data_IF_261356694355
#
_entry.id   IF_261356694355
#
_cell.length_a   1.000
_cell.length_b   1.000
_cell.length_c   1.000
_cell.angle_alpha   90.00
_cell.angle_beta   90.00
_cell.angle_gamma   90.00
#
_symmetry.space_group_name_H-M   'P 1'
#
loop_
_entity.id
_entity.type
_entity.pdbx_description
1 polymer ?
#
# COMPACT_ATOMS: atom_id res chain seq x y z
N UNK A 1 -9.05 25.04 17.66
CA UNK A 1 -7.90 25.78 18.22
C UNK A 1 -8.20 26.90 19.07
N UNK A 2 -7.96 27.26 19.81
CA UNK A 2 -8.72 28.40 20.48
C UNK A 2 -8.06 30.40 19.79
N UNK A 3 -9.75 30.90 19.43
CA UNK A 3 -9.47 31.89 19.00
C UNK A 3 -9.40 33.14 19.27
N UNK A 4 -7.67 33.07 20.27
CA UNK A 4 -7.18 34.52 20.77
C UNK A 4 -5.72 34.16 20.52
N UNK A 5 -4.57 34.40 19.25
CA UNK A 5 -3.40 34.22 18.66
C UNK A 5 -3.65 35.83 18.88
N UNK A 6 -3.12 36.33 19.44
CA UNK A 6 -2.46 38.21 19.41
C UNK A 6 -1.63 38.06 17.41
N UNK A 7 -2.30 38.98 16.87
CA UNK A 7 -1.71 38.85 15.47
C UNK A 7 -0.49 39.78 15.19
N UNK A 8 0.90 38.98 15.86
CA UNK A 8 2.26 39.47 16.09
C UNK A 8 2.11 39.78 14.72
N UNK A 9 2.23 39.13 13.98
CA UNK A 9 3.07 38.98 12.47
C UNK A 9 2.51 40.39 11.41
N UNK A 10 0.97 40.60 11.40
CA UNK A 10 0.38 41.58 10.87
C UNK A 10 0.51 42.92 11.84
N UNK A 11 0.35 42.77 12.88
CA UNK A 11 1.03 44.36 13.43
C UNK A 11 2.12 44.62 13.45
N UNK A 12 3.19 43.67 13.06
CA UNK A 12 4.81 43.91 12.64
C UNK A 12 4.70 44.26 11.57
N UNK A 13 4.24 43.92 10.47
CA UNK A 13 4.31 44.73 9.24
C UNK A 13 3.44 46.33 9.32
N UNK A 14 2.62 46.27 9.92
CA UNK A 14 2.10 47.47 10.08
C UNK A 14 2.74 48.75 10.30
N UNK A 15 3.24 48.30 11.88
CA UNK A 15 4.23 49.30 12.52
C UNK A 15 5.50 49.25 11.66
N UNK A 16 6.24 48.52 11.05
CA UNK A 16 7.02 49.02 10.04
C UNK A 16 6.78 49.35 9.23
N UNK A 17 5.75 49.49 8.20
CA UNK A 17 5.32 50.44 7.10
C UNK A 17 5.26 52.12 7.70
N UNK A 18 4.65 52.07 8.78
CA UNK A 18 4.60 53.24 9.75
C UNK A 18 6.16 53.73 9.89
N UNK A 19 6.81 53.25 10.30
CA UNK A 19 7.87 53.60 11.00
C UNK A 19 8.99 53.86 9.68
N UNK A 20 9.37 52.58 8.89
CA UNK A 20 9.78 53.50 7.54
C UNK A 20 9.40 54.43 6.42
N UNK A 21 8.22 55.00 6.88
CA UNK A 21 7.53 56.04 5.79
C UNK A 21 7.30 57.33 6.80
N UNK A 22 7.29 57.52 7.99
CA UNK A 22 7.73 58.62 9.07
C UNK A 22 9.53 58.66 8.96
N UNK A 23 10.60 57.65 9.07
CA UNK A 23 11.82 57.60 8.73
C UNK A 23 11.89 58.40 7.45
N UNK A 24 11.15 57.49 6.36
CA UNK A 24 11.62 58.12 4.85
C UNK A 24 10.96 59.70 4.61
N UNK A 25 10.38 60.06 6.10
CA UNK A 25 9.90 61.34 5.71
C UNK A 25 10.83 62.42 6.23
N UNK A 26 11.53 61.97 7.68
CA UNK A 26 12.45 62.47 8.25
C UNK A 26 13.72 62.57 7.43
N UNK A 27 13.91 61.66 7.11
CA UNK A 27 15.27 61.73 5.69
C UNK A 27 15.47 62.54 4.55
N UNK A 28 14.07 62.84 4.42
CA UNK A 28 13.57 63.78 2.97
C UNK A 28 13.75 65.07 3.73
N UNK A 29 13.03 65.68 4.75
CA UNK A 29 13.03 66.50 5.21
C UNK A 29 14.48 67.49 5.22
N UNK A 30 15.32 66.17 6.27
CA UNK A 30 16.81 66.77 6.40
C UNK A 30 18.05 66.72 5.11
N UNK A 31 17.10 66.07 3.94
CA UNK A 31 18.24 66.07 2.98
C UNK A 31 17.68 67.41 2.24
N UNK A 32 16.68 68.01 2.16
CA UNK A 32 15.92 69.21 1.45
C UNK A 32 17.00 70.31 2.25
N UNK A 33 16.68 70.18 3.53
CA UNK A 33 17.13 71.47 4.17
C UNK A 33 18.64 71.40 4.29
N UNK A 34 19.86 70.43 3.50
CA UNK A 34 21.02 70.15 3.05
C UNK A 34 21.69 69.70 4.57
N UNK A 35 21.43 69.01 5.61
CA UNK A 35 21.75 68.43 6.92
C UNK A 35 22.47 69.67 7.72
N UNK A 36 21.49 70.73 7.89
CA UNK A 36 21.99 71.98 8.45
C UNK A 36 22.34 71.47 10.44
N UNK A 37 23.25 72.11 10.44
CA UNK A 37 23.30 71.70 12.19
C UNK A 37 22.24 72.37 13.38
N UNK A 38 21.27 73.05 12.68
CA UNK A 38 20.20 73.29 13.39
C UNK A 38 19.39 72.31 13.58
N UNK A 39 19.06 71.20 12.82
CA UNK A 39 19.00 69.82 13.13
C UNK A 39 18.80 68.98 14.04
N UNK A 40 20.34 69.18 14.48
CA UNK A 40 20.79 68.26 15.68
C UNK A 40 21.68 67.21 14.96
N UNK A 41 22.54 66.36 16.23
CA UNK A 41 23.46 65.90 15.89
C UNK A 41 22.29 64.30 14.92
N UNK A 42 23.20 64.17 14.25
CA UNK A 42 22.80 62.68 13.15
C UNK A 42 22.83 61.30 14.00
N UNK A 43 21.73 60.11 13.84
CA UNK A 43 22.04 59.60 14.77
C UNK A 43 23.15 58.53 14.39
N UNK A 44 23.57 58.41 13.22
CA UNK A 44 24.85 57.88 12.73
C UNK A 44 24.81 58.31 10.89
N UNK A 45 25.74 57.92 10.65
CA UNK A 45 26.42 58.03 9.18
C UNK A 45 26.35 56.98 8.54
N UNK A 46 25.77 56.88 7.35
CA UNK A 46 26.02 56.04 5.69
C UNK A 46 26.29 56.29 4.67
N UNK A 47 27.60 56.38 4.41
CA UNK A 47 27.85 56.05 2.90
C UNK A 47 28.12 58.00 3.56
N UNK A 48 28.54 58.33 4.61
CA UNK A 48 28.51 59.78 4.26
C UNK A 48 27.69 60.78 4.55
N UNK A 49 26.53 59.90 4.33
CA UNK A 49 25.03 60.56 4.46
C UNK A 49 24.77 60.76 5.99
N UNK A 50 24.26 61.71 6.73
CA UNK A 50 23.68 61.85 8.14
C UNK A 50 22.07 61.21 8.36
N UNK A 51 21.97 60.12 8.81
CA UNK A 51 20.74 59.61 8.86
C UNK A 51 20.01 60.00 10.32
N UNK A 52 19.36 60.74 10.41
CA UNK A 52 18.76 61.32 11.65
C UNK A 52 17.85 59.92 12.00
N UNK A 53 16.91 60.37 13.57
CA UNK A 53 16.46 59.63 13.83
C UNK A 53 14.44 59.69 13.78
N UNK A 54 13.98 58.55 13.32
CA UNK A 54 12.89 58.56 12.85
C UNK A 54 11.86 59.61 13.49
N UNK A 55 11.38 59.78 14.38
CA UNK A 55 10.10 60.41 15.09
C UNK A 55 10.83 62.17 14.85
N UNK A 56 11.91 62.61 14.19
CA UNK A 56 12.67 64.23 14.45
C UNK A 56 11.93 64.96 13.65
N UNK A 57 11.55 64.39 12.80
CA UNK A 57 10.63 65.24 11.77
C UNK A 57 9.70 65.77 12.46
N UNK A 58 9.22 65.28 13.49
CA UNK A 58 7.83 66.02 14.49
C UNK A 58 8.37 67.48 15.29
N UNK A 59 9.59 66.81 15.60
CA UNK A 59 10.25 68.56 16.18
C UNK A 59 10.79 69.34 15.45
N UNK A 60 11.54 68.76 14.59
CA UNK A 60 11.63 69.90 13.29
C UNK A 60 10.39 70.84 13.19
N UNK A 61 9.21 70.30 12.48
CA UNK A 61 8.03 70.72 12.30
C UNK A 61 7.32 71.41 12.92
N UNK A 62 7.41 71.31 14.64
CA UNK A 62 7.18 72.67 15.38
C UNK A 62 7.88 73.53 15.61
N UNK A 63 9.01 73.59 15.34
CA UNK A 63 10.11 74.78 15.72
C UNK A 63 10.38 75.08 14.42
N UNK A 64 10.82 74.54 13.44
CA UNK A 64 10.92 75.45 11.84
C UNK A 64 9.73 74.95 10.72
N UNK A 65 8.45 75.15 10.68
CA UNK A 65 7.53 74.77 9.99
C UNK A 65 7.20 76.32 9.21
N UNK A 66 7.78 77.65 10.00
CA UNK A 66 7.50 78.67 10.16
C UNK A 66 8.68 79.15 8.88
N UNK A 67 9.18 78.23 8.52
CA UNK A 67 10.35 78.92 7.35
C UNK A 67 10.62 78.34 6.61
N UNK A 68 10.38 76.97 6.66
CA UNK A 68 9.95 75.97 5.34
C UNK A 68 8.93 75.09 5.16
N UNK A 69 7.56 75.79 4.90
CA UNK A 69 6.30 75.23 5.19
C UNK A 69 6.24 74.24 3.49
N UNK A 70 6.73 74.07 2.54
CA UNK A 70 6.67 73.65 1.83
C UNK A 70 7.48 72.17 1.84
N UNK A 71 8.83 72.50 2.61
CA UNK A 71 9.47 71.64 2.93
C UNK A 71 8.73 70.22 3.66
N UNK A 72 8.11 70.81 4.63
CA UNK A 72 7.61 70.17 5.88
C UNK A 72 6.49 69.83 5.41
N UNK A 73 5.44 70.15 4.76
CA UNK A 73 4.58 69.59 4.24
C UNK A 73 4.81 68.67 3.14
N UNK A 74 5.51 68.37 2.15
CA UNK A 74 6.14 67.18 1.74
C UNK A 74 6.32 66.10 2.45
N UNK A 75 7.58 66.20 3.59
CA UNK A 75 7.62 65.59 4.42
C UNK A 75 6.70 64.88 5.52
N UNK A 76 5.88 65.47 5.59
CA UNK A 76 4.24 65.03 6.10
C UNK A 76 4.07 64.23 5.80
N UNK A 77 3.09 64.70 3.89
CA UNK A 77 2.60 63.80 3.27
C UNK A 77 3.36 62.67 3.05
N UNK A 78 4.71 62.12 2.69
CA UNK A 78 5.85 61.12 2.97
C UNK A 78 5.17 59.88 4.17
N UNK A 79 5.33 60.88 5.08
CA UNK A 79 4.84 60.31 6.56
C UNK A 79 3.94 59.64 6.32
N UNK A 80 2.49 60.63 6.26
CA UNK A 80 1.30 60.34 6.01
C UNK A 80 0.84 59.25 5.32
N UNK A 81 1.83 58.76 4.48
CA UNK A 81 1.24 58.19 2.76
C UNK A 81 1.38 56.55 4.01
N UNK A 82 2.39 56.43 4.62
CA UNK A 82 2.65 55.18 5.09
C UNK A 82 1.62 54.98 5.90
N UNK A 83 0.55 55.95 6.72
CA UNK A 83 -0.68 55.45 7.76
C UNK A 83 -1.61 54.80 6.33
N UNK A 84 -1.65 55.36 5.61
CA UNK A 84 -2.82 55.06 4.33
C UNK A 84 -2.73 53.88 3.40
N UNK A 85 -1.18 53.58 3.65
CA UNK A 85 -0.95 52.30 3.08
C UNK A 85 -0.75 51.00 4.10
N UNK A 86 -0.43 51.30 5.42
CA UNK A 86 -0.11 50.54 6.42
C UNK A 86 -2.11 49.91 6.81
N UNK A 87 -3.33 50.70 6.28
CA UNK A 87 -4.70 50.49 6.57
C UNK A 87 -4.89 49.69 5.35
N UNK A 88 -4.39 50.00 4.29
CA UNK A 88 -4.92 49.09 2.93
C UNK A 88 -4.31 47.31 3.12
N UNK A 89 -2.77 47.47 3.46
CA UNK A 89 -2.11 46.41 3.89
C UNK A 89 -2.85 45.41 5.44
N UNK A 90 -3.53 46.21 6.05
CA UNK A 90 -4.22 45.66 7.10
C UNK A 90 -5.59 45.06 6.83
N UNK A 91 -6.18 45.90 6.07
CA UNK A 91 -7.87 45.42 5.09
C UNK A 91 -7.48 44.08 4.39
N UNK A 92 -6.60 43.93 3.64
CA UNK A 92 -6.21 43.03 2.83
C UNK A 92 -5.62 41.78 3.55
N UNK A 93 -4.67 41.55 3.94
CA UNK A 93 -4.30 40.78 4.84
C UNK A 93 -5.42 40.37 6.13
N UNK A 94 -6.74 40.73 6.03
CA UNK A 94 -7.84 40.49 7.24
C UNK A 94 -8.72 39.57 5.94
N UNK A 95 -9.16 40.68 5.15
CA UNK A 95 -9.52 39.52 3.98
C UNK A 95 -9.06 38.55 3.17
N UNK A 96 -8.16 38.13 3.48
CA UNK A 96 -7.16 37.16 2.85
C UNK A 96 -7.55 35.61 3.77
N UNK A 97 -7.27 36.01 4.86
CA UNK A 97 -7.25 35.38 6.00
C UNK A 97 -8.72 35.19 6.58
N UNK A 98 -9.62 35.80 6.64
CA UNK A 98 -11.39 35.67 6.33
C UNK A 98 -11.33 34.88 5.36
N UNK A 99 -10.90 34.53 4.60
CA UNK A 99 -11.03 33.47 3.46
C UNK A 99 -10.50 32.07 3.64
N UNK A 100 -9.44 32.16 4.24
CA UNK A 100 -8.82 30.73 4.95
C UNK A 100 -9.14 30.24 6.36
N UNK A 101 -9.80 31.40 6.99
CA UNK A 101 -10.97 30.88 8.29
C UNK A 101 -11.99 30.41 7.84
N UNK A 102 -12.71 30.60 7.37
CA UNK A 102 -13.75 29.81 6.50
C UNK A 102 -13.60 28.51 6.39
N UNK A 103 -12.36 27.83 6.49
CA UNK A 103 -12.49 26.70 5.98
C UNK A 103 -12.40 25.99 7.59
N UNK A 104 -12.73 26.69 8.75
CA UNK A 104 -12.54 25.53 9.59
C UNK A 104 -14.33 25.04 10.05
N UNK A 105 -14.67 24.13 9.59
CA UNK A 105 -16.00 23.06 10.06
C UNK A 105 -16.01 22.87 11.09
N UNK A 106 -16.75 22.93 12.30
CA UNK A 106 -16.87 22.25 13.32
C UNK A 106 -17.45 20.43 13.12
N UNK A 107 -17.81 20.16 12.12
CA UNK A 107 -18.15 18.85 11.52
C UNK A 107 -17.13 17.79 10.45
N UNK A 108 -16.22 18.70 10.63
CA UNK A 108 -15.54 17.85 9.57
C UNK A 108 -14.86 18.96 7.89
N UNK A 109 -13.98 19.57 7.61
CA UNK A 109 -13.41 20.09 6.52
C UNK A 109 -13.31 19.35 5.58
N UNK A 110 -14.47 18.33 4.81
CA UNK A 110 -14.28 17.26 4.28
C UNK A 110 -14.67 18.38 3.20
N UNK A 111 -14.61 18.49 1.52
CA UNK A 111 -15.25 18.97 0.14
C UNK A 111 -14.56 18.36 -0.67
N UNK A 112 -15.26 18.82 -2.03
CA UNK A 112 -14.51 18.33 -3.05
C UNK A 112 -13.43 19.46 -3.77
N UNK A 113 -12.74 18.52 -4.13
CA UNK A 113 -11.56 19.36 -4.28
C UNK A 113 -11.20 19.98 -5.55
N UNK A 114 -11.01 21.36 -5.99
CA UNK A 114 -10.46 21.92 -6.72
C UNK A 114 -9.17 21.71 -7.56
N UNK A 115 -9.19 21.97 -9.12
CA UNK A 115 -8.35 21.42 -9.90
C UNK A 115 -6.90 21.50 -9.55
N UNK A 116 -6.59 22.77 -9.26
CA UNK A 116 -5.53 23.13 -8.35
C UNK A 116 -5.12 21.44 -7.55
N UNK A 117 -6.12 21.36 -6.56
CA UNK A 117 -5.54 20.71 -5.30
C UNK A 117 -5.43 19.57 -6.32
N UNK A 118 -6.45 18.53 -7.06
CA UNK A 118 -6.13 17.85 -7.61
C UNK A 118 -5.03 17.29 -8.42
N UNK A 119 -4.16 18.24 -9.08
CA UNK A 119 -3.03 18.41 -9.46
C UNK A 119 -1.62 18.57 -8.85
N UNK A 120 -2.16 19.42 -7.43
CA UNK A 120 -1.35 18.92 -6.46
C UNK A 120 -0.81 17.61 -5.82
N UNK A 121 -2.00 17.23 -6.07
CA UNK A 121 -1.62 15.52 -5.50
C UNK A 121 -1.26 14.76 -6.59
N UNK A 122 -1.15 15.00 -7.60
CA UNK A 122 -0.69 14.60 -8.75
C UNK A 122 -1.63 13.50 -9.46
N UNK A 123 -3.26 13.27 -9.34
CA UNK A 123 -4.09 13.12 -9.39
C UNK A 123 -4.28 13.24 -11.48
N UNK A 124 -3.44 13.52 -12.02
CA UNK A 124 -3.57 13.95 -13.10
C UNK A 124 -2.54 13.29 -14.29
N UNK A 125 -1.70 12.49 -13.56
CA UNK A 125 -0.72 11.55 -14.23
C UNK A 125 -1.34 10.64 -15.07
N UNK A 126 -0.38 10.33 -15.73
CA UNK A 126 -0.42 9.74 -17.06
C UNK A 126 -0.55 7.76 -16.71
N UNK A 127 -0.02 7.69 -15.77
CA UNK A 127 0.20 6.32 -14.61
C UNK A 127 -0.37 6.07 -13.57
N UNK A 128 -0.94 5.05 -13.40
CA UNK A 128 -1.30 4.54 -11.79
C UNK A 128 -2.86 3.98 -12.24
N UNK A 129 -3.36 3.57 -11.11
CA UNK A 129 -4.40 2.76 -11.03
C UNK A 129 -5.69 4.13 -11.15
N UNK A 130 -6.95 3.90 -12.07
CA UNK A 130 -7.60 4.68 -12.49
C UNK A 130 -8.64 4.75 -11.43
N UNK A 131 -8.99 6.20 -10.73
CA UNK A 131 -9.86 6.67 -9.63
C UNK A 131 -11.67 6.83 -10.19
N UNK A 132 -11.42 7.47 -11.26
CA UNK A 132 -12.31 7.80 -12.21
C UNK A 132 -12.21 8.99 -13.13
N UNK A 133 -12.99 9.78 -12.86
CA UNK A 133 -12.92 10.98 -14.22
C UNK A 133 -12.86 12.19 -13.84
N UNK A 134 -12.61 13.02 -13.79
CA UNK A 134 -12.73 14.82 -13.38
C UNK A 134 -12.78 15.50 -14.77
N UNK A 135 -14.33 15.82 -14.91
CA UNK A 135 -14.45 16.29 -16.54
C UNK A 135 -14.00 15.48 -17.88
N UNK A 136 -12.86 15.98 -18.11
CA UNK A 136 -12.45 15.19 -19.53
C UNK A 136 -10.98 14.67 -18.89
N UNK A 137 -10.22 14.66 -17.94
CA UNK A 137 -8.99 14.35 -17.69
C UNK A 137 -9.48 13.32 -16.68
N UNK A 138 -8.80 11.58 -16.81
CA UNK A 138 -8.82 10.79 -15.75
C UNK A 138 -8.00 11.09 -14.57
N UNK A 139 -8.81 10.64 -13.20
CA UNK A 139 -7.72 10.83 -12.13
C UNK A 139 -7.52 9.23 -11.68
N UNK A 140 -5.95 9.23 -11.56
CA UNK A 140 -5.30 8.27 -11.48
C UNK A 140 -4.10 8.37 -10.34
N UNK A 141 -4.34 7.21 -9.68
CA UNK A 141 -3.03 6.79 -8.46
C UNK A 141 -1.73 6.12 -8.43
N UNK A 142 -0.65 7.06 -8.64
CA UNK A 142 0.48 6.36 -9.12
C UNK A 142 1.34 6.41 -7.58
N UNK A 143 1.00 6.72 -6.61
CA UNK A 143 1.49 7.14 -5.24
C UNK A 143 2.22 5.70 -4.44
N UNK A 144 2.25 5.60 -3.33
CA UNK A 144 2.87 4.55 -2.65
C UNK A 144 1.78 3.92 -1.91
N UNK A 145 0.74 4.62 -1.64
CA UNK A 145 -0.66 4.44 -1.25
C UNK A 145 -1.83 3.58 -1.73
N UNK A 146 -2.32 2.34 -1.51
CA UNK A 146 -3.19 1.49 -1.76
C UNK A 146 -4.62 2.18 -1.72
N UNK A 147 -5.06 1.30 -2.61
CA UNK A 147 -6.63 1.39 -2.63
C UNK A 147 -7.37 0.78 -2.30
N UNK A 148 -8.42 1.25 -1.66
CA UNK A 148 -9.89 0.79 -1.42
C UNK A 148 -10.90 1.07 -1.85
N UNK A 149 -11.91 -0.08 -2.62
CA UNK A 149 -12.98 1.10 -2.93
C UNK A 149 -13.82 -0.11 -2.73
N UNK A 150 -15.29 0.92 -2.75
CA UNK A 150 -16.17 -0.06 -2.04
C UNK A 150 -17.39 0.35 -3.66
N UNK A 151 -17.56 -0.72 -3.81
CA UNK A 151 -18.60 -0.64 -4.68
C UNK A 151 -19.82 -1.66 -4.69
N UNK A 152 -20.88 -1.43 -4.92
CA UNK A 152 -22.05 -2.51 -4.67
C UNK A 152 -21.95 -3.37 -6.22
N UNK A 153 -22.77 -4.35 -6.38
CA UNK A 153 -23.06 -4.90 -7.50
C UNK A 153 -23.54 -3.99 -8.52
N UNK A 154 -23.33 -4.13 -9.67
CA UNK A 154 -23.42 -3.07 -11.08
C UNK A 154 -23.21 -1.40 -10.85
N UNK A 155 -22.71 -1.13 -10.02
CA UNK A 155 -22.19 0.78 -9.53
C UNK A 155 -21.04 0.66 -10.45
N UNK A 156 -20.95 -0.21 -12.07
CA UNK A 156 -19.81 -0.15 -12.73
C UNK A 156 -18.21 0.09 -12.29
N UNK A 157 -17.86 -0.33 -11.60
CA UNK A 157 -16.50 -0.77 -11.14
C UNK A 157 -15.83 -1.28 -11.91
N UNK A 158 -16.23 -2.19 -12.78
CA UNK A 158 -15.54 -3.13 -14.01
C UNK A 158 -15.00 -1.91 -14.74
N UNK A 159 -15.96 -1.45 -15.82
CA UNK A 159 -15.67 -0.36 -16.59
C UNK A 159 -15.02 0.74 -16.17
N UNK A 160 -15.14 1.53 -14.85
CA UNK A 160 -14.73 2.42 -14.88
C UNK A 160 -13.51 2.57 -14.05
N UNK A 161 -12.91 1.65 -13.26
CA UNK A 161 -11.77 1.60 -12.52
C UNK A 161 -11.17 0.30 -12.85
N UNK A 162 -11.32 -0.98 -12.82
CA UNK A 162 -10.78 -2.29 -12.81
C UNK A 162 -10.64 -2.36 -14.61
N UNK A 163 -11.24 -2.43 -15.15
CA UNK A 163 -10.64 -2.56 -16.73
C UNK A 163 -9.46 -1.57 -17.00
N UNK A 164 -10.18 -0.51 -17.00
CA UNK A 164 -9.05 0.86 -17.51
C UNK A 164 -7.88 0.54 -16.63
N UNK A 165 -7.63 0.53 -15.42
CA UNK A 165 -6.65 0.10 -15.10
C UNK A 165 -5.69 -0.86 -15.34
N UNK A 166 -6.41 -2.06 -15.54
CA UNK A 166 -5.66 -3.08 -16.38
C UNK A 166 -4.98 -2.67 -17.93
N UNK A 167 -5.84 -1.76 -18.46
CA UNK A 167 -5.31 -1.33 -19.54
C UNK A 167 -4.43 -0.59 -19.57
N UNK A 168 -4.10 0.69 -18.95
CA UNK A 168 -2.95 1.35 -18.96
C UNK A 168 -2.33 1.08 -17.97
N UNK A 169 -2.06 0.49 -16.75
CA UNK A 169 -0.96 -0.01 -16.04
C UNK A 169 -0.01 -0.45 -16.78
N UNK A 170 1.79 -0.11 -16.33
CA UNK A 170 2.37 -1.01 -17.99
C UNK A 170 2.97 -1.94 -16.93
N UNK A 171 3.51 -1.97 -15.87
CA UNK A 171 3.94 -3.31 -14.92
C UNK A 171 2.97 -4.94 -15.07
N UNK A 172 3.65 -5.56 -14.10
CA UNK A 172 3.14 -6.82 -13.92
C UNK A 172 1.86 -6.35 -13.27
N UNK A 173 0.93 -7.09 -13.22
CA UNK A 173 -0.15 -7.58 -12.60
C UNK A 173 -1.08 -9.28 -11.76
N UNK A 174 -1.25 -9.57 -10.90
CA UNK A 174 -1.78 -10.24 -10.57
C UNK A 174 -3.51 -10.02 -9.91
N UNK A 175 -4.19 -10.74 -10.67
CA UNK A 175 -5.47 -10.09 -10.89
C UNK A 175 -6.44 -11.13 -10.45
N UNK A 176 -6.90 -11.62 -9.30
CA UNK A 176 -7.78 -12.20 -9.02
C UNK A 176 -9.04 -11.74 -9.60
N UNK A 177 -10.10 -12.84 -9.85
CA UNK A 177 -11.00 -12.28 -11.04
C UNK A 177 -12.57 -13.49 -10.82
N UNK A 178 -13.29 -13.37 -10.12
CA UNK A 178 -14.15 -14.17 -9.65
C UNK A 178 -15.38 -14.26 -10.68
N UNK A 179 -15.30 -13.49 -11.59
CA UNK A 179 -16.29 -13.44 -12.78
C UNK A 179 -15.65 -14.16 -14.20
N UNK A 180 -14.07 -13.77 -14.31
CA UNK A 180 -13.36 -14.53 -15.52
C UNK A 180 -13.54 -13.17 -16.40
N UNK A 181 -14.19 -11.80 -16.30
CA UNK A 181 -14.41 -10.82 -16.96
C UNK A 181 -13.45 -10.05 -17.18
N UNK A 182 -12.59 -9.63 -16.49
CA UNK A 182 -11.52 -8.91 -16.28
C UNK A 182 -10.36 -9.97 -17.34
N UNK A 183 -9.88 -11.27 -17.15
CA UNK A 183 -9.44 -12.05 -17.92
C UNK A 183 -9.89 -11.81 -19.40
N UNK A 184 -11.33 -12.28 -19.73
CA UNK A 184 -11.58 -11.91 -20.94
C UNK A 184 -11.92 -10.37 -21.55
N UNK A 185 -11.52 -9.50 -21.02
CA UNK A 185 -11.93 -8.10 -21.43
C UNK A 185 -10.12 -7.42 -21.90
N UNK A 186 -9.43 -8.38 -20.58
CA UNK A 186 -8.00 -7.62 -21.29
C UNK A 186 -7.10 -8.37 -21.21
N UNK A 187 -7.64 -9.29 -21.36
CA UNK A 187 -6.04 -10.30 -21.89
C UNK A 187 -5.28 -10.29 -22.94
N UNK A 188 -6.34 -10.24 -24.12
CA UNK A 188 -5.89 -9.60 -25.54
C UNK A 188 -5.58 -8.95 -25.51
N UNK A 189 -5.41 -7.55 -25.04
CA UNK A 189 -4.49 -6.50 -24.74
C UNK A 189 -2.93 -6.79 -24.29
N UNK A 190 -2.79 -6.83 -22.82
CA UNK A 190 -2.04 -7.17 -22.33
C UNK A 190 -0.82 -8.14 -22.61
N UNK A 191 -1.91 -9.17 -23.38
CA UNK A 191 -0.75 -9.92 -24.21
C UNK A 191 0.53 -9.52 -25.39
N UNK A 192 -0.31 -8.47 -26.08
CA UNK A 192 0.51 -7.28 -26.71
C UNK A 192 1.88 -6.87 -26.26
N UNK A 193 1.42 -6.40 -24.29
CA UNK A 193 2.87 -6.00 -23.82
C UNK A 193 3.38 -6.83 -23.06
N UNK A 194 3.39 -7.96 -23.11
CA UNK A 194 4.17 -8.84 -21.96
C UNK A 194 3.31 -10.22 -22.26
N UNK A 195 3.77 -10.77 -21.47
CA UNK A 195 3.30 -12.34 -20.98
C UNK A 195 1.88 -12.56 -20.33
N UNK A 196 0.79 -13.49 -20.26
CA UNK A 196 -0.16 -13.29 -19.83
C UNK A 196 -0.71 -14.86 -19.39
N UNK A 197 -1.23 -14.80 -18.45
CA UNK A 197 -1.18 -16.30 -17.75
C UNK A 197 -2.56 -16.11 -17.08
N UNK A 198 -3.58 -17.59 -17.33
CA UNK A 198 -4.81 -17.86 -16.61
C UNK A 198 -4.25 -18.91 -15.70
N UNK A 199 -4.30 -18.92 -14.43
CA UNK A 199 -4.56 -19.66 -13.22
C UNK A 199 -5.90 -19.97 -13.39
N UNK A 200 -6.60 -21.02 -13.40
CA UNK A 200 -8.08 -21.43 -13.11
C UNK A 200 -8.34 -22.95 -12.59
N UNK A 201 -7.81 -23.22 -11.11
CA UNK A 201 -7.92 -24.73 -10.82
C UNK A 201 -9.07 -25.64 -11.18
N UNK A 202 -10.00 -25.28 -12.16
CA UNK A 202 -11.12 -26.01 -12.39
C UNK A 202 -10.68 -26.41 -14.24
N UNK A 203 -10.12 -25.74 -14.45
CA UNK A 203 -9.44 -25.50 -15.90
C UNK A 203 -7.91 -26.34 -16.22
N UNK A 204 -8.17 -27.34 -16.98
CA UNK A 204 -6.46 -28.01 -16.97
C UNK A 204 -5.76 -27.47 -18.43
N UNK A 205 -6.61 -26.86 -19.05
CA UNK A 205 -5.70 -26.33 -20.25
C UNK A 205 -4.77 -24.77 -19.67
N UNK A 206 -5.47 -23.94 -18.23
CA UNK A 206 -4.75 -23.55 -17.72
C UNK A 206 -3.64 -23.48 -17.09
N UNK A 207 -2.68 -22.45 -16.87
CA UNK A 207 -0.94 -22.57 -16.98
C UNK A 207 -1.08 -22.84 -15.29
N UNK A 208 -0.51 -24.07 -15.23
CA UNK A 208 -0.25 -24.68 -13.85
C UNK A 208 0.58 -24.17 -13.34
N UNK A 209 0.46 -24.44 -11.91
CA UNK A 209 1.66 -23.87 -10.82
C UNK A 209 1.31 -24.90 -9.88
N UNK A 210 2.13 -25.79 -9.70
CA UNK A 210 2.79 -26.36 -8.17
C UNK A 210 3.00 -25.83 -6.92
N UNK A 211 2.11 -25.42 -5.79
CA UNK A 211 3.19 -24.79 -4.81
C UNK A 211 3.96 -25.01 -4.04
N UNK A 212 4.18 -26.72 -4.43
CA UNK A 212 5.36 -27.39 -3.45
C UNK A 212 6.80 -27.43 -4.47
N UNK A 213 6.40 -27.07 -5.65
CA UNK A 213 7.84 -26.43 -6.47
C UNK A 213 8.92 -25.21 -6.08
N UNK A 214 7.42 -24.58 -5.16
CA UNK A 214 7.87 -23.08 -5.12
C UNK A 214 9.00 -23.30 -3.66
N UNK A 215 8.85 -24.74 -2.53
CA UNK A 215 9.11 -24.62 -1.37
C UNK A 215 11.45 -24.63 -2.07
N UNK A 216 12.14 -23.88 -1.39
CA UNK A 216 13.10 -23.55 -1.82
C UNK A 216 14.33 -24.84 -0.45
N UNK A 217 14.36 -25.98 -1.15
CA UNK A 217 15.15 -26.86 -0.24
C UNK A 217 16.72 -26.37 0.43
N UNK A 218 16.84 -27.00 1.47
CA UNK A 218 18.13 -26.51 2.41
C UNK A 218 17.42 -25.31 3.68
N UNK A 219 18.42 -24.88 3.79
CA UNK A 219 17.90 -23.72 4.68
C UNK A 219 16.40 -23.10 5.59
N UNK A 220 15.89 -23.17 4.31
CA UNK A 220 14.57 -22.29 4.27
C UNK A 220 13.43 -23.49 3.88
N UNK A 221 13.49 -24.22 4.04
CA UNK A 221 12.27 -25.67 3.28
C UNK A 221 11.43 -25.40 4.33
N UNK A 222 11.80 -25.75 6.20
CA UNK A 222 11.21 -25.95 6.86
C UNK A 222 10.07 -25.00 6.96
N UNK A 223 10.67 -23.86 7.07
CA UNK A 223 9.67 -22.72 7.29
C UNK A 223 8.85 -22.58 5.92
N UNK A 224 8.68 -22.76 4.48
CA UNK A 224 8.02 -22.60 3.28
C UNK A 224 7.35 -23.84 3.23
N UNK A 225 7.55 -25.14 3.99
CA UNK A 225 6.35 -26.01 4.34
C UNK A 225 5.23 -25.71 5.33
N UNK A 226 6.35 -25.32 6.40
CA UNK A 226 4.92 -24.77 7.62
C UNK A 226 3.86 -23.46 7.31
N UNK A 227 4.72 -22.73 6.43
CA UNK A 227 3.48 -21.71 5.92
C UNK A 227 2.82 -22.49 4.73
N UNK A 228 3.25 -23.11 3.74
CA UNK A 228 2.08 -24.14 2.85
C UNK A 228 0.84 -25.02 3.74
N UNK A 229 1.24 -25.75 5.34
CA UNK A 229 0.27 -26.63 5.93
C UNK A 229 -0.09 -25.54 6.86
N UNK A 230 0.15 -23.93 7.39
CA UNK A 230 -0.71 -23.23 8.13
C UNK A 230 -2.00 -22.89 6.77
N UNK A 231 -1.72 -22.61 5.53
CA UNK A 231 -2.70 -22.14 4.94
C UNK A 231 -3.24 -23.30 4.73
N UNK A 232 -3.40 -24.70 4.43
CA UNK A 232 -3.84 -26.11 4.67
C UNK A 232 -5.21 -26.61 5.22
N UNK A 233 -4.37 -26.48 6.56
CA UNK A 233 -4.64 -26.62 8.08
C UNK A 233 -5.70 -25.59 8.73
N UNK A 234 -6.26 -24.21 8.03
CA UNK A 234 -6.58 -23.14 7.84
C UNK A 234 -7.19 -22.32 6.53
N UNK A 235 -8.37 -23.23 6.14
CA UNK A 235 -8.57 -22.53 4.51
C UNK A 235 -9.45 -21.47 4.38
N UNK A 236 -10.18 -21.17 5.59
CA UNK A 236 -10.53 -20.01 5.84
C UNK A 236 -10.02 -19.02 6.35
N UNK A 237 -8.94 -18.89 7.01
CA UNK A 237 -8.02 -17.97 7.70
C UNK A 237 -8.83 -17.79 9.26
N UNK A 238 -10.13 -18.17 9.25
CA UNK A 238 -10.77 -18.08 10.63
C UNK A 238 -10.48 -18.57 11.95
N UNK A 239 -9.50 -19.69 12.14
CA UNK A 239 -9.26 -20.49 13.25
C UNK A 239 -8.31 -19.05 14.07
N UNK A 240 -8.86 -19.21 15.60
CA UNK A 240 -8.62 -18.28 16.75
C UNK A 240 -7.69 -19.10 17.27
N UNK A 241 -7.62 -20.20 17.29
CA UNK A 241 -7.22 -21.15 18.18
C UNK A 241 -6.99 -22.74 17.57
N UNK A 242 -6.35 -23.11 17.03
CA UNK A 242 -6.38 -24.52 16.55
C UNK A 242 -6.65 -26.11 17.47
N UNK A 243 -7.06 -26.68 17.05
CA UNK A 243 -7.58 -28.04 17.85
C UNK A 243 -6.47 -28.62 18.03
N UNK A 244 -6.39 -29.90 18.69
CA UNK A 244 -5.38 -30.71 19.49
C UNK A 244 -5.04 -31.56 17.78
N UNK A 245 -5.70 -32.21 17.21
CA UNK A 245 -6.32 -32.10 15.89
C UNK A 245 -5.30 -31.86 14.45
N UNK A 246 -5.57 -30.83 14.49
CA UNK A 246 -5.09 -29.46 13.77
C UNK A 246 -3.72 -29.48 13.71
N UNK A 247 -3.14 -29.53 15.33
CA UNK A 247 -1.63 -28.92 15.39
C UNK A 247 -1.18 -30.15 14.87
N UNK A 248 -1.72 -31.30 15.35
CA UNK A 248 -1.18 -32.40 15.40
C UNK A 248 -1.15 -32.76 13.90
N UNK A 249 -2.15 -32.41 12.67
CA UNK A 249 -2.04 -32.67 11.19
C UNK A 249 -1.19 -31.63 11.12
N UNK A 250 -1.29 -30.73 11.39
CA UNK A 250 -0.05 -29.82 10.97
C UNK A 250 1.29 -30.67 10.99
N UNK A 251 1.72 -30.82 11.73
CA UNK A 251 2.76 -31.44 12.14
C UNK A 251 3.22 -32.31 11.31
N UNK A 252 2.44 -33.58 11.27
CA UNK A 252 2.02 -34.30 10.07
C UNK A 252 2.24 -34.24 8.28
N UNK A 253 1.51 -32.71 8.37
CA UNK A 253 1.51 -32.37 6.84
C UNK A 253 3.10 -32.13 6.78
N UNK A 254 3.88 -31.03 7.70
CA UNK A 254 4.90 -30.34 7.48
C UNK A 254 6.00 -31.79 6.91
N UNK A 255 5.80 -32.56 7.97
CA UNK A 255 6.75 -34.21 7.61
C UNK A 255 6.32 -34.80 6.32
N UNK A 256 5.33 -34.69 6.00
CA UNK A 256 4.69 -36.03 5.22
C UNK A 256 5.42 -34.98 3.28
N UNK A 257 4.92 -33.20 3.43
CA UNK A 257 5.46 -32.65 2.11
C UNK A 257 6.65 -32.88 1.91
N UNK A 258 7.57 -33.02 3.33
CA UNK A 258 8.86 -32.78 2.65
C UNK A 258 9.70 -34.23 2.43
N UNK A 259 9.07 -35.08 3.25
CA UNK A 259 9.16 -36.43 2.46
C UNK A 259 9.07 -36.91 1.08
N UNK A 260 7.75 -36.14 0.78
CA UNK A 260 7.25 -36.38 -0.75
C UNK A 260 8.41 -35.76 -1.59
N UNK A 261 9.04 -34.59 -0.80
CA UNK A 261 10.03 -33.49 -1.84
C UNK A 261 11.05 -34.04 -1.91
N UNK A 262 12.02 -35.00 -0.86
CA UNK A 262 12.74 -35.75 -0.94
C UNK A 262 13.15 -36.99 -1.39
N UNK A 263 12.01 -37.44 -1.53
CA UNK A 263 12.09 -38.95 -1.34
C UNK A 263 11.00 -39.50 -2.62
N UNK A 264 9.96 -38.74 -3.00
CA UNK A 264 8.55 -39.19 -4.14
C UNK A 264 8.94 -38.89 -5.18
N UNK A 265 8.07 -39.67 -6.20
CA UNK A 265 8.21 -39.59 -7.41
C UNK A 265 7.28 -38.33 -7.97
N UNK A 266 5.78 -38.12 -7.55
CA UNK A 266 5.22 -37.27 -7.40
C UNK A 266 5.14 -36.14 -6.42
N UNK A 267 6.04 -35.23 -6.57
CA UNK A 267 6.15 -34.11 -5.95
C UNK A 267 4.91 -33.16 -6.00
N UNK A 268 3.93 -33.49 -5.87
CA UNK A 268 2.58 -32.68 -5.24
C UNK A 268 1.80 -32.54 -4.46
N UNK A 269 1.11 -31.74 -3.71
CA UNK A 269 -0.11 -31.92 -3.01
C UNK A 269 -0.58 -33.27 -3.55
N UNK A 270 -1.20 -33.80 -4.53
CA UNK A 270 -1.89 -35.05 -4.74
C UNK A 270 -1.16 -36.32 -4.56
N UNK A 271 0.35 -36.18 -4.54
CA UNK A 271 1.13 -37.20 -4.44
C UNK A 271 1.65 -37.44 -2.89
N UNK A 272 1.26 -36.30 -1.87
CA UNK A 272 1.19 -36.00 -0.65
C UNK A 272 -0.46 -36.96 -0.11
N UNK A 273 -1.05 -36.32 -0.78
CA UNK A 273 -2.24 -37.67 -0.17
C UNK A 273 -2.42 -38.89 -0.53
N UNK A 274 -1.55 -39.44 -1.85
CA UNK A 274 -1.20 -40.50 -2.19
C UNK A 274 -0.39 -41.40 -1.58
N UNK A 275 0.71 -40.71 -0.78
CA UNK A 275 1.70 -41.21 0.26
C UNK A 275 0.75 -41.36 1.54
N UNK A 276 -0.08 -40.44 1.50
CA UNK A 276 -0.22 -40.85 3.15
C UNK A 276 -1.79 -41.92 3.41
N UNK A 277 -2.40 -41.74 2.15
CA UNK A 277 -3.56 -42.91 2.03
C UNK A 277 -3.13 -44.31 1.22
N UNK A 278 -2.20 -44.30 0.82
CA UNK A 278 -1.85 -45.75 0.50
C UNK A 278 -2.06 -46.85 0.89
N UNK A 279 -3.31 -47.74 -0.14
CA UNK A 279 -3.94 -48.75 0.65
C UNK A 279 -2.66 -50.27 1.04
N UNK A 280 -1.96 -50.21 0.08
CA UNK A 280 -0.94 -51.38 -0.05
C UNK A 280 0.31 -50.79 1.46
N UNK A 281 -0.14 -49.99 1.97
CA UNK A 281 0.70 -49.73 3.08
C UNK A 281 0.55 -49.17 4.79
N UNK A 282 0.56 -49.86 6.16
CA UNK A 282 -0.37 -49.32 6.98
C UNK A 282 0.33 -48.33 7.35
N UNK A 283 -0.31 -47.30 8.00
CA UNK A 283 0.24 -45.99 8.47
C UNK A 283 1.36 -46.09 8.97
N UNK A 284 1.38 -46.97 10.14
CA UNK A 284 2.79 -47.48 10.71
C UNK A 284 4.01 -47.32 9.82
N UNK A 285 3.64 -48.46 8.53
CA UNK A 285 4.67 -48.76 7.81
C UNK A 285 5.11 -47.41 6.62
N UNK A 286 4.05 -46.06 6.64
CA UNK A 286 4.26 -45.33 6.25
C UNK A 286 5.17 -44.17 6.70
N UNK A 287 4.65 -44.51 8.26
CA UNK A 287 5.90 -43.37 9.29
C UNK A 287 6.98 -43.91 9.63
N UNK A 288 7.40 -45.22 9.38
CA UNK A 288 8.70 -45.72 9.29
C UNK A 288 9.18 -45.52 8.22
N UNK A 289 8.70 -45.38 6.74
CA UNK A 289 9.19 -44.70 5.75
C UNK A 289 10.00 -43.43 5.99
N UNK A 290 9.04 -43.04 6.54
CA UNK A 290 9.51 -41.55 6.49
C UNK A 290 10.59 -41.40 7.88
N UNK A 291 10.91 -42.13 8.48
CA UNK A 291 12.16 -42.09 9.52
C UNK A 291 13.10 -42.81 9.16
N UNK A 292 12.78 -43.74 8.50
CA UNK A 292 14.55 -44.27 7.73
C UNK A 292 14.66 -44.15 6.32
N UNK A 293 13.80 -43.45 5.59
CA UNK A 293 14.73 -42.71 4.27
C UNK A 293 15.65 -41.87 4.90
N UNK A 294 16.85 -41.77 3.90
CA UNK A 294 17.78 -40.90 3.70
C UNK A 294 17.37 -39.73 2.51
N UNK A 295 16.99 -38.94 3.46
CA UNK A 295 16.25 -37.65 2.82
C UNK A 295 17.37 -36.87 2.49
N UNK A 296 18.71 -36.86 3.15
CA UNK A 296 20.07 -35.99 3.16
C UNK A 296 21.51 -36.47 3.00
N UNK A 297 20.81 -37.95 1.99
CA UNK A 297 21.98 -38.45 1.84
C UNK A 297 22.82 -39.06 2.74
N UNK A 298 24.20 -39.18 2.93
CA UNK A 298 25.04 -39.34 3.92
C UNK A 298 24.67 -39.06 5.40
N UNK A 299 24.14 -37.30 5.50
CA UNK A 299 23.61 -37.00 6.80
C UNK A 299 21.85 -37.89 7.25
N UNK A 300 21.89 -38.82 6.51
CA UNK A 300 20.43 -39.57 7.02
C UNK A 300 19.29 -38.90 6.89
N UNK A 301 17.73 -39.50 7.85
CA UNK A 301 16.53 -38.66 7.42
C UNK A 301 16.49 -37.53 7.80
N UNK A 302 16.07 -36.71 7.45
CA UNK A 302 15.13 -35.29 7.39
C UNK A 302 14.90 -35.10 9.10
N UNK A 303 15.79 -34.49 9.79
CA UNK A 303 15.53 -34.14 11.13
C UNK A 303 13.79 -34.23 11.55
N UNK A 304 13.23 -33.18 10.74
CA UNK A 304 11.79 -32.60 11.09
C UNK A 304 10.66 -33.86 10.34
N UNK A 305 10.78 -34.48 9.86
CA UNK A 305 10.48 -35.25 8.92
C UNK A 305 10.40 -36.80 10.13
N UNK A 306 11.51 -37.49 10.34
CA UNK A 306 12.09 -37.94 11.45
C UNK A 306 11.17 -38.03 12.87
N UNK A 307 11.04 -36.48 13.00
CA UNK A 307 10.18 -36.07 14.23
C UNK A 307 8.68 -36.07 14.31
N UNK A 308 8.37 -35.78 12.78
CA UNK A 308 6.54 -35.28 12.91
C UNK A 308 6.03 -36.74 12.79
N UNK A 309 6.96 -37.72 12.36
CA UNK A 309 6.33 -39.86 12.05
C UNK A 309 6.79 -40.04 13.53
N UNK A 310 7.74 -39.47 14.42
CA UNK A 310 7.93 -40.45 15.64
C UNK A 310 6.64 -39.91 16.63
N UNK A 311 6.70 -38.80 16.66
CA UNK A 311 5.52 -37.78 17.18
C UNK A 311 4.46 -38.92 16.84
N UNK A 312 3.69 -39.25 15.62
CA UNK A 312 2.95 -40.32 15.33
C UNK A 312 2.73 -41.12 15.66
N UNK A 313 3.79 -41.84 15.71
CA UNK A 313 3.99 -43.67 16.00
C UNK A 313 4.16 -43.56 17.64
N UNK A 314 4.62 -42.38 18.72
CA UNK A 314 4.22 -42.30 20.30
C UNK A 314 2.59 -42.14 20.46
N UNK A 315 2.00 -42.37 19.26
CA UNK A 315 0.02 -42.01 20.03
C UNK A 315 -0.28 -43.32 19.95
N UNK A 316 -1.96 -43.86 20.19
CA UNK A 316 -2.46 -44.62 20.29
C UNK A 316 -2.97 -44.88 18.66
N UNK A 317 -3.40 -46.19 18.37
CA UNK A 317 -4.07 -46.19 17.07
C UNK A 317 -4.99 -45.10 16.78
N UNK A 318 -6.02 -45.07 18.03
CA UNK A 318 -7.13 -44.38 17.45
C UNK A 318 -6.87 -42.92 17.33
N UNK A 319 -5.68 -42.34 17.99
CA UNK A 319 -5.41 -40.86 17.66
C UNK A 319 -4.65 -40.94 16.64
N UNK A 320 -3.68 -42.15 15.89
CA UNK A 320 -3.54 -42.07 15.03
C UNK A 320 -4.08 -41.82 13.73
N UNK A 321 -5.03 -42.83 13.53
CA UNK A 321 -6.33 -42.79 12.98
C UNK A 321 -7.13 -41.44 12.33
N UNK A 322 -7.24 -40.60 13.54
CA UNK A 322 -8.10 -39.29 14.04
C UNK A 322 -6.92 -38.16 12.97
N UNK A 323 -5.95 -38.05 13.30
CA UNK A 323 -4.73 -37.52 12.96
C UNK A 323 -4.61 -37.60 11.15
N UNK A 324 -4.67 -38.46 10.95
CA UNK A 324 -4.51 -39.10 9.49
C UNK A 324 -5.65 -38.22 9.14
N UNK A 325 -6.81 -38.66 9.48
CA UNK A 325 -8.46 -38.50 8.76
C UNK A 325 -8.49 -37.09 8.75
N UNK A 326 -8.03 -36.38 9.62
CA UNK A 326 -7.89 -35.19 9.60
C UNK A 326 -7.40 -34.02 8.57
N UNK A 327 -6.23 -34.58 8.39
CA UNK A 327 -4.52 -34.31 7.56
C UNK A 327 -5.73 -34.57 6.01
N UNK A 328 -5.98 -35.71 5.48
CA UNK A 328 -6.95 -36.28 4.21
C UNK A 328 -8.06 -35.09 4.04
N UNK A 329 -8.56 -34.92 5.45
CA UNK A 329 -9.22 -33.97 4.92
C UNK A 329 -9.29 -32.50 3.93
N UNK A 330 -8.23 -32.16 4.83
CA UNK A 330 -7.33 -30.58 4.36
C UNK A 330 -6.96 -31.03 2.83
N UNK A 331 -6.17 -32.30 2.50
CA UNK A 331 -5.79 -32.76 0.97
C UNK A 331 -7.06 -33.28 0.08
N UNK A 332 -8.31 -33.23 0.65
CA UNK A 332 -8.96 -33.67 -0.39
C UNK A 332 -9.38 -32.78 -1.51
N UNK A 333 -8.83 -31.53 -1.57
CA UNK A 333 -9.12 -30.71 -3.04
C UNK A 333 -8.52 -30.95 -4.13
N UNK A 334 -7.15 -31.43 -3.53
CA UNK A 334 -5.84 -31.69 -4.81
C UNK A 334 -6.03 -33.24 -5.04
N UNK A 335 -7.30 -33.87 -4.68
CA UNK A 335 -7.30 -35.40 -4.71
C UNK A 335 -8.08 -35.35 -6.54
N UNK A 336 -8.60 -34.47 -6.36
CA UNK A 336 -9.74 -33.48 -7.55
C UNK A 336 -8.16 -33.63 -8.74
N UNK A 337 -9.16 -35.01 -10.11
CA UNK A 337 -8.30 -34.92 -11.11
C UNK A 337 -7.94 -33.60 -12.18
N UNK A 338 -8.90 -33.04 -12.15
CA UNK A 338 -8.53 -31.43 -12.82
C UNK A 338 -7.77 -30.47 -11.63
N UNK A 339 -8.17 -30.44 -10.64
CA UNK A 339 -6.84 -29.77 -9.69
C UNK A 339 -5.78 -30.20 -9.56
N UNK A 340 -5.78 -32.04 -9.25
CA UNK A 340 -4.37 -32.06 -9.34
C UNK A 340 -3.66 -32.11 -10.96
N UNK A 341 -4.18 -32.17 -12.09
CA UNK A 341 -3.72 -31.94 -13.36
C UNK A 341 -2.93 -30.40 -13.42
N UNK A 342 -3.45 -29.81 -12.79
CA UNK A 342 -3.50 -27.72 -12.91
C UNK A 342 -1.97 -27.89 -11.69
N UNK A 343 -2.16 -28.88 -10.36
CA UNK A 343 -0.98 -28.44 -9.64
C UNK A 343 -0.25 -29.62 -9.86
N UNK A 344 0.29 -29.92 -11.15
CA UNK A 344 1.18 -30.57 -11.37
C UNK A 344 2.60 -30.70 -11.67
N UNK A 345 2.38 -29.24 -12.15
CA UNK A 345 3.63 -28.95 -12.79
C UNK A 345 3.77 -27.52 -12.23
N UNK A 346 4.55 -26.41 -12.67
CA UNK A 346 4.75 -24.93 -13.03
C UNK A 346 5.25 -24.68 -14.00
N UNK A 347 4.35 -24.02 -14.99
CA UNK A 347 4.35 -23.03 -16.02
C UNK A 347 4.54 -21.92 -16.08
N UNK A 348 4.85 -21.18 -14.47
CA UNK A 348 5.17 -19.99 -14.44
C UNK A 348 6.18 -20.27 -12.56
N UNK A 349 6.90 -19.00 -12.28
CA UNK A 349 7.22 -18.79 -11.01
C UNK A 349 6.80 -17.76 -10.44
N UNK A 350 6.96 -17.13 -9.08
CA UNK A 350 6.43 -16.15 -8.50
C UNK A 350 7.44 -14.79 -9.22
N UNK A 351 8.78 -15.20 -9.26
CA UNK A 351 9.81 -13.91 -9.05
C UNK A 351 9.96 -14.01 -10.87
N UNK A 352 9.47 -14.67 -11.76
CA UNK A 352 9.01 -14.54 -13.15
C UNK A 352 7.95 -12.92 -13.11
N UNK A 353 7.40 -12.67 -12.18
CA UNK A 353 6.24 -11.56 -12.26
C UNK A 353 6.70 -10.41 -11.79
N UNK A 354 8.35 -10.29 -11.23
CA UNK A 354 9.01 -8.92 -10.96
C UNK A 354 10.74 -9.29 -11.56
N UNK A 355 11.29 -10.30 -12.34
CA UNK A 355 12.02 -10.13 -12.72
C UNK A 355 12.43 -10.26 -14.19
N UNK A 356 11.42 -10.95 -14.98
CA UNK A 356 11.30 -10.94 -16.64
C UNK A 356 11.58 -9.59 -17.12
N UNK A 357 12.08 -9.93 -18.28
CA UNK A 357 12.29 -8.99 -19.09
C UNK A 357 10.80 -8.05 -19.64
N UNK A 358 10.08 -8.74 -19.73
CA UNK A 358 8.55 -8.01 -20.12
C UNK A 358 7.44 -8.51 -18.79
N UNK A 359 6.95 -7.21 -18.69
CA UNK A 359 6.07 -7.80 -17.51
C UNK A 359 5.06 -8.67 -17.91
N UNK A 360 4.33 -8.89 -16.85
CA UNK A 360 3.89 -10.58 -16.56
C UNK A 360 2.24 -10.18 -16.19
N UNK A 361 1.41 -10.95 -16.52
CA UNK A 361 0.08 -10.28 -16.43
C UNK A 361 -0.30 -12.23 -15.65
N UNK A 362 -0.86 -12.32 -13.95
CA UNK A 362 -1.70 -13.12 -13.88
C UNK A 362 -2.90 -13.24 -13.35
N UNK A 363 -3.87 -14.08 -14.38
CA UNK A 363 -5.35 -13.96 -13.76
C UNK A 363 -5.43 -14.96 -13.08
N UNK A 364 -6.14 -14.79 -11.76
CA UNK A 364 -6.62 -15.91 -10.86
C UNK A 364 -7.87 -15.90 -11.04
N UNK A 365 -8.32 -16.85 -12.18
CA UNK A 365 -9.82 -17.16 -12.57
C UNK A 365 -10.41 -18.25 -11.54
N UNK A 366 -11.54 -18.11 -10.42
CA UNK A 366 -12.45 -18.86 -10.02
C UNK A 366 -13.62 -18.89 -10.47
N UNK A 367 -14.28 -19.84 -10.94
CA UNK A 367 -15.91 -19.80 -11.78
C UNK A 367 -16.55 -19.58 -10.33
N UNK A 368 -17.86 -19.25 -10.09
CA UNK A 368 -18.72 -18.83 -8.81
C UNK A 368 -19.19 -19.79 -8.81
N UNK A 369 -19.35 -20.85 -9.42
CA UNK A 369 -19.36 -22.55 -9.10
C UNK A 369 -19.19 -23.16 -7.64
N UNK A 370 -17.63 -22.78 -8.22
CA UNK A 370 -16.30 -23.66 -7.55
C UNK A 370 -15.60 -22.41 -6.60
N UNK A 371 -15.79 -21.49 -6.36
CA UNK A 371 -15.35 -20.37 -5.15
C UNK A 371 -15.00 -20.66 -3.84
N UNK A 372 -15.90 -21.64 -3.60
CA UNK A 372 -15.92 -22.08 -1.94
C UNK A 372 -14.74 -23.39 -1.74
N UNK A 373 -15.01 -23.95 -3.05
CA UNK A 373 -14.18 -25.65 -3.34
C UNK A 373 -12.74 -25.29 -3.39
N UNK A 374 -12.22 -24.11 -4.05
CA UNK A 374 -11.14 -24.13 -5.13
C UNK A 374 -10.28 -22.61 -3.92
N UNK A 375 -11.26 -21.82 -3.39
CA UNK A 375 -10.89 -21.15 -1.95
C UNK A 375 -9.46 -21.52 -1.35
N UNK A 376 -9.58 -22.65 -1.28
CA UNK A 376 -7.77 -23.20 -0.03
C UNK A 376 -6.88 -22.81 -1.53
N UNK A 377 -6.96 -23.35 -2.25
CA UNK A 377 -5.60 -23.11 -3.16
C UNK A 377 -5.37 -21.91 -3.62
N UNK A 378 -6.30 -20.78 -4.24
CA UNK A 378 -6.16 -19.53 -4.20
C UNK A 378 -5.53 -18.58 -3.04
N UNK A 379 -6.02 -19.15 -2.18
CA UNK A 379 -4.93 -18.32 -0.77
C UNK A 379 -3.93 -18.79 -0.60
N UNK A 380 -3.15 -20.49 -1.01
CA UNK A 380 -2.52 -20.82 -0.66
C UNK A 380 -1.43 -19.95 -1.75
N UNK A 381 -1.63 -20.13 -3.26
CA UNK A 381 -1.15 -19.62 -4.27
C UNK A 381 -0.90 -17.51 -3.76
N UNK A 382 -1.97 -17.18 -3.36
CA UNK A 382 -1.68 -15.75 -3.22
C UNK A 382 -1.10 -15.48 -1.98
N UNK A 383 -0.84 -16.68 -0.68
CA UNK A 383 -0.18 -16.32 0.38
C UNK A 383 1.57 -16.55 -0.09
N UNK A 384 1.69 -17.43 -0.85
CA UNK A 384 2.91 -18.07 -1.52
C UNK A 384 3.55 -16.39 -2.39
N UNK A 385 2.71 -15.80 -3.12
CA UNK A 385 2.76 -15.00 -3.72
C UNK A 385 3.45 -13.26 -2.87
N UNK A 386 2.44 -13.13 -1.94
CA UNK A 386 2.38 -11.96 -1.03
C UNK A 386 3.87 -12.25 0.09
N UNK A 387 4.05 -13.28 0.15
CA UNK A 387 5.69 -13.70 1.17
C UNK A 387 6.76 -13.74 -0.16
N UNK A 388 6.54 -14.34 -0.70
CA UNK A 388 7.73 -14.35 -2.13
C UNK A 388 8.54 -13.13 -2.34
N UNK A 389 7.29 -12.30 -3.09
CA UNK A 389 7.81 -10.89 -3.23
C UNK A 389 7.84 -9.84 -2.39
N UNK A 390 7.78 -9.84 -1.27
CA UNK A 390 8.08 -9.62 0.30
C UNK A 390 9.90 -9.85 0.72
N UNK A 391 10.02 -10.93 0.60
CA UNK A 391 11.14 -11.20 1.40
C UNK A 391 12.67 -10.51 1.05
N UNK A 392 12.71 -9.92 0.15
CA UNK A 392 13.90 -8.71 -0.35
C UNK A 392 13.63 -7.89 -0.98
N UNK A 393 13.80 -6.79 -0.09
CA UNK A 393 13.33 -5.39 -0.51
C UNK A 393 14.69 -4.54 -1.52
N UNK A 394 15.81 -4.98 -1.81
CA UNK A 394 16.72 -4.30 -2.68
C UNK A 394 16.76 -5.67 -3.22
N UNK A 395 16.00 -6.64 -3.69
CA UNK A 395 15.94 -7.72 -4.69
C UNK A 395 16.92 -6.77 -6.41
N UNK A 396 18.21 -6.99 -6.42
CA UNK A 396 18.76 -6.43 -7.41
C UNK A 396 17.92 -6.68 -8.72
N UNK A 397 17.12 -7.73 -8.76
CA UNK A 397 16.32 -8.41 -10.29
C UNK A 397 15.36 -7.53 -10.63
N UNK A 398 14.80 -7.29 -9.33
CA UNK A 398 13.63 -6.37 -9.66
C UNK A 398 13.66 -5.40 -10.76
N UNK A 399 12.23 -5.66 -11.82
CA UNK A 399 12.39 -5.06 -13.07
C UNK A 399 10.94 -4.08 -12.97
N UNK A 400 10.13 -4.50 -12.16
CA UNK A 400 8.46 -4.52 -12.56
C UNK A 400 7.85 -3.77 -11.08
N UNK A 401 6.95 -2.94 -11.02
CA UNK A 401 6.25 -3.01 -10.24
C UNK A 401 4.41 -3.94 -10.32
N UNK A 402 4.22 -4.23 -9.73
CA UNK A 402 3.58 -5.30 -9.35
C UNK A 402 2.18 -4.64 -9.24
N UNK A 403 0.85 -4.57 -9.77
CA UNK A 403 -1.01 -4.23 -9.18
C UNK A 403 -1.09 -5.38 -9.19
N UNK A 404 -1.41 -5.36 -7.90
CA UNK A 404 -1.88 -6.54 -6.80
C UNK A 404 -3.69 -6.50 -7.31
N UNK A 405 -4.64 -6.75 -7.94
CA UNK A 405 -5.75 -6.10 -8.28
C UNK A 405 -6.48 -7.40 -7.20
N UNK A 406 -7.74 -7.07 -6.26
CA UNK A 406 -8.14 -8.32 -6.21
C UNK A 406 -9.80 -7.75 -5.71
N UNK A 407 -10.00 -8.06 -6.87
CA UNK A 407 -11.73 -8.08 -7.16
C UNK A 407 -12.78 -9.04 -6.04
N UNK A 408 -13.65 -8.42 -5.27
CA UNK A 408 -14.25 -9.20 -4.27
C UNK A 408 -13.33 -9.98 -3.08
N UNK A 409 -11.95 -8.89 -2.86
CA UNK A 409 -11.25 -9.52 -1.95
C UNK A 409 -12.05 -10.25 -0.41
N UNK A 410 -12.98 -9.90 0.20
CA UNK A 410 -13.67 -10.37 1.10
C UNK A 410 -14.08 -11.64 0.96
N UNK A 411 -14.30 -12.49 -0.42
CA UNK A 411 -14.52 -13.37 -0.46
C UNK A 411 -13.03 -14.92 -0.11
N UNK A 412 -12.20 -13.98 -0.22
CA UNK A 412 -10.96 -14.89 -0.03
C UNK A 412 -11.04 -14.82 1.54
N UNK A 413 -11.79 -14.89 2.32
CA UNK A 413 -11.39 -14.76 3.89
C UNK A 413 -10.35 -13.91 4.20
N UNK A 414 -10.27 -14.57 5.53
CA UNK A 414 -9.09 -13.53 6.33
C UNK A 414 -7.28 -13.61 5.71
N UNK A 415 -6.90 -12.73 5.43
CA UNK A 415 -5.22 -13.25 4.71
C UNK A 415 -4.29 -12.82 5.20
N UNK A 416 -3.90 -13.27 6.31
CA UNK A 416 -2.79 -13.05 7.50
C UNK A 416 -2.01 -11.61 6.64
N UNK A 417 -1.51 -11.85 5.23
CA UNK A 417 -0.25 -11.26 5.02
C UNK A 417 -1.01 -9.79 4.59
N UNK A 418 -2.20 -9.41 4.19
CA UNK A 418 -3.06 -8.41 4.25
C UNK A 418 -3.01 -7.60 5.22
N UNK A 419 -3.12 -8.25 6.32
CA UNK A 419 -3.21 -7.24 8.12
C UNK A 419 -1.90 -7.08 8.45
N UNK A 420 -0.92 -7.81 8.32
CA UNK A 420 0.69 -7.60 8.64
C UNK A 420 1.50 -7.17 7.73
N UNK A 421 1.36 -7.16 6.39
CA UNK A 421 2.20 -6.69 5.40
C UNK A 421 1.83 -5.58 4.26
N UNK A 422 0.64 -5.46 4.31
CA UNK A 422 -0.31 -4.38 3.41
C UNK A 422 0.33 -2.95 3.89
N UNK A 423 0.98 -2.64 4.77
CA UNK A 423 1.77 -1.26 5.50
C UNK A 423 3.25 -1.28 4.75
N UNK A 424 4.04 -2.31 4.18
CA UNK A 424 5.04 -2.37 3.85
C UNK A 424 4.94 -2.53 1.95
N UNK A 425 3.67 -3.04 1.52
CA UNK A 425 4.25 -3.83 0.34
C UNK A 425 4.55 -2.44 -0.44
N UNK A 426 4.39 -1.14 -0.64
CA UNK A 426 4.83 -0.25 -1.37
C UNK A 426 5.96 -0.17 -1.36
N UNK A 427 6.79 -0.45 -0.45
CA UNK A 427 8.27 -0.49 -0.35
C UNK A 427 9.08 -1.60 -1.20
N UNK A 428 8.06 -2.93 -1.97
CA UNK A 428 8.74 -3.83 -2.49
C UNK A 428 7.66 -3.14 -3.99
N UNK A 429 7.50 -2.34 -4.67
CA UNK A 429 6.55 -1.75 -5.54
C UNK A 429 5.76 -2.74 -5.54
N UNK A 430 4.72 -3.15 -4.71
CA UNK A 430 3.43 -4.01 -4.94
C UNK A 430 2.31 -2.96 -4.54
N UNK A 431 1.52 -2.60 -5.77
CA UNK A 431 0.24 -1.39 -5.51
C UNK A 431 -0.91 -2.61 -5.30
N UNK A 432 -1.14 -2.49 -4.13
CA UNK A 432 -2.63 -3.00 -3.91
C UNK A 432 -4.11 -2.27 -4.10
N UNK A 433 -4.90 -2.84 -5.43
CA UNK A 433 -5.98 -2.25 -5.14
C UNK A 433 -7.29 -3.36 -4.85
N UNK A 434 -8.13 -3.40 -3.99
CA UNK A 434 -8.57 -3.80 -3.12
C UNK A 434 -10.52 -3.38 -3.47
N UNK A 435 -11.08 -4.32 -3.75
CA UNK A 435 -12.52 -3.93 -4.07
C UNK A 435 -13.37 -5.11 -2.95
N UNK A 436 -14.33 -4.59 -2.79
CA UNK A 436 -15.05 -4.71 -1.81
C UNK A 436 -16.70 -4.11 -2.33
N UNK A 437 -17.65 -5.02 -2.02
CA UNK A 437 -19.12 -4.56 -1.98
C UNK A 437 -19.31 -3.69 -0.78
N UNK A 438 -19.01 -4.07 0.15
CA UNK A 438 -19.77 -3.21 1.36
C UNK A 438 -18.87 -3.48 2.69
N UNK A 439 -18.60 -2.56 3.64
CA UNK A 439 -17.69 -2.52 5.05
C UNK A 439 -17.99 -3.97 5.48
N UNK A 440 -19.04 -4.42 5.43
CA UNK A 440 -19.85 -5.41 6.29
C UNK A 440 -19.41 -6.61 5.92
N UNK A 441 -18.65 -6.95 4.49
CA UNK A 441 -18.03 -7.97 4.01
C UNK A 441 -16.76 -7.92 4.67
N UNK A 442 -15.91 -7.07 4.70
CA UNK A 442 -14.47 -6.81 5.15
C UNK A 442 -14.68 -7.58 7.06
N UNK A 443 -15.85 -6.41 7.57
CA UNK A 443 -15.88 -6.98 8.73
C UNK A 443 -16.41 -8.23 9.24
N UNK A 444 -17.01 -9.24 8.30
CA UNK A 444 -17.02 -10.34 8.76
C UNK A 444 -16.32 -11.05 8.00
N UNK A 445 -15.43 -11.14 7.43
CA UNK A 445 -14.52 -11.92 7.07
C UNK A 445 -13.35 -11.72 7.75
N UNK A 446 -12.71 -10.56 8.87
CA UNK A 446 -11.69 -10.30 9.23
C UNK A 446 -11.91 -9.34 10.50
N UNK A 447 -13.15 -9.81 11.44
CA UNK A 447 -13.50 -9.50 12.59
C UNK A 447 -13.36 -7.77 12.99
N UNK A 448 -14.26 -7.29 13.70
CA UNK A 448 -14.74 -5.84 14.02
C UNK A 448 -13.19 -5.68 14.48
N UNK A 449 -12.70 -4.43 14.11
CA UNK A 449 -11.14 -4.66 14.84
C UNK A 449 -10.50 -5.59 14.80
N UNK A 450 -10.16 -6.66 13.86
CA UNK A 450 -8.90 -8.18 13.57
C UNK A 450 -9.67 -8.87 14.69
N UNK A 451 -10.93 -8.37 15.79
CA UNK A 451 -10.94 -9.23 16.74
C UNK A 451 -11.17 -10.56 16.26
#
# INVERSE_FOLDING_TARGET
MSGTKILWGQISIVFLIVLVSVWSGTQWVAFRLGFQPQLGPAWFEIAGWPVYYPPALFWWWYFYEAYAPRIFAEGGIIAASGGFLSIAVAITMSVMRAREVSDIDTYGSARWAERSEIESAGLLGQDGVILGRYERDYLRHDGAEHILCFAPTRSGKGVGLVVPSLLTWPGSCIVHDIKGENWQLTAGFRARHGRVLLFDPTNVASAAYNPLLEVRRGEWEVRDVQNISDVLVDPEGSLEKRSHWEKTSHSLLVGAILHVLYAEKDKTLAGVAAFLSDPRRTIEATLDAMMSTRHLGEAGPHPVVASSARELLNKSDNERSGVLSTAMSFLGLYRDPVVAAVTSRCDWRIADLIADPEPSTLYLVVPPSDISRTKPLIRLVLNQIGRRLTEDLHAKDRRHRVLLLLDEFPALGRLDFFESSLAFLAGYGIKSFLIAQSLNQIEKAYGQNNA
#
